data_IF_972560762754
#
_entry.id   IF_972560762754
#
_cell.length_a   1.000
_cell.length_b   1.000
_cell.length_c   1.000
_cell.angle_alpha   90.00
_cell.angle_beta   90.00
_cell.angle_gamma   90.00
#
_symmetry.space_group_name_H-M   'P 1'
#
loop_
_entity.id
_entity.type
_entity.pdbx_description
1 polymer ?
#
# COMPACT_ATOMS: atom_id res chain seq x y z
N UNK A 1 8.50 23.32 -71.93
CA UNK A 1 7.57 24.31 -70.66
C UNK A 1 8.04 23.15 -70.10
N UNK A 2 8.36 22.73 -68.74
CA UNK A 2 8.20 21.81 -67.56
C UNK A 2 7.65 22.51 -66.19
N UNK A 3 7.11 22.23 -65.69
CA UNK A 3 6.88 22.66 -63.95
C UNK A 3 7.00 21.84 -63.87
N UNK A 4 7.84 21.82 -62.62
CA UNK A 4 8.67 21.45 -61.84
C UNK A 4 7.82 21.32 -60.34
N UNK A 5 6.68 20.41 -59.87
CA UNK A 5 6.05 20.92 -58.70
C UNK A 5 7.04 20.27 -57.57
N UNK A 6 7.20 20.91 -56.82
CA UNK A 6 7.79 21.02 -55.27
C UNK A 6 6.73 19.61 -54.58
N UNK A 7 7.34 18.82 -54.34
CA UNK A 7 6.46 18.15 -52.96
C UNK A 7 7.01 19.15 -51.72
N UNK A 8 5.93 19.49 -51.28
CA UNK A 8 6.09 19.89 -49.42
C UNK A 8 5.89 18.78 -48.95
N UNK A 9 6.89 18.04 -48.08
CA UNK A 9 7.14 17.11 -47.33
C UNK A 9 7.06 17.97 -45.67
N UNK A 10 5.49 17.81 -45.25
CA UNK A 10 5.40 18.20 -43.99
C UNK A 10 5.79 16.79 -43.21
N UNK A 11 7.07 17.22 -41.93
CA UNK A 11 7.51 16.66 -41.31
C UNK A 11 6.34 16.62 -39.68
N UNK A 12 5.51 15.41 -39.85
CA UNK A 12 4.83 15.76 -38.55
C UNK A 12 5.49 15.34 -37.00
N UNK A 13 5.80 16.23 -36.15
CA UNK A 13 6.35 16.37 -35.23
C UNK A 13 5.53 15.93 -34.22
N UNK A 14 5.10 14.40 -33.92
CA UNK A 14 4.46 13.70 -32.72
C UNK A 14 5.33 13.77 -31.53
N UNK A 15 4.49 14.97 -30.60
CA UNK A 15 5.39 15.49 -29.66
C UNK A 15 4.43 14.23 -28.72
N UNK A 16 5.35 13.13 -28.35
CA UNK A 16 4.84 12.13 -27.17
C UNK A 16 4.69 13.13 -26.38
N UNK A 17 3.69 13.61 -25.82
CA UNK A 17 3.28 13.73 -24.30
C UNK A 17 3.68 12.76 -22.84
N UNK A 18 4.82 12.17 -23.15
CA UNK A 18 4.65 11.47 -21.49
C UNK A 18 4.15 11.65 -20.20
N UNK A 19 2.85 11.22 -20.20
CA UNK A 19 2.33 11.38 -18.94
C UNK A 19 2.94 10.96 -17.83
N UNK A 20 3.57 11.70 -17.01
CA UNK A 20 4.89 11.64 -15.72
C UNK A 20 3.21 11.31 -14.91
N UNK A 21 2.94 9.70 -15.00
CA UNK A 21 2.35 9.48 -13.23
C UNK A 21 3.20 9.75 -11.67
N UNK A 22 3.27 10.87 -12.07
CA UNK A 22 3.40 11.28 -9.96
C UNK A 22 3.18 10.69 -9.30
N UNK A 23 3.93 9.35 -9.30
CA UNK A 23 3.52 8.15 -7.65
C UNK A 23 3.93 9.25 -6.38
N UNK A 24 3.21 9.79 -5.76
CA UNK A 24 3.10 11.04 -4.61
C UNK A 24 4.11 10.04 -3.74
N UNK A 25 5.40 10.26 -3.55
CA UNK A 25 6.26 9.57 -3.14
C UNK A 25 6.65 10.35 -2.13
N UNK A 26 6.29 9.32 -0.79
CA UNK A 26 6.30 9.75 0.89
C UNK A 26 7.41 10.61 0.98
N UNK A 27 7.79 11.51 1.49
CA UNK A 27 9.30 12.52 1.78
C UNK A 27 10.11 11.48 2.90
N UNK A 28 11.09 11.70 2.57
CA UNK A 28 12.53 10.62 3.10
C UNK A 28 12.12 10.59 4.81
N UNK A 29 11.79 12.18 5.38
CA UNK A 29 11.49 11.81 6.92
C UNK A 29 10.52 10.59 7.22
N UNK A 30 9.33 10.57 6.31
CA UNK A 30 7.98 10.18 6.69
C UNK A 30 8.79 8.33 6.50
N UNK A 31 9.40 8.13 5.16
CA UNK A 31 10.02 7.02 5.23
C UNK A 31 11.00 6.92 6.16
N UNK A 32 11.88 6.70 6.45
CA UNK A 32 12.70 6.82 7.66
C UNK A 32 11.86 6.45 8.61
N UNK A 33 10.71 7.37 9.33
CA UNK A 33 10.15 6.73 10.29
C UNK A 33 9.14 5.17 10.04
N UNK A 34 8.79 4.80 8.79
CA UNK A 34 7.99 4.29 8.81
C UNK A 34 9.22 2.87 8.46
N UNK A 35 10.06 2.68 8.14
CA UNK A 35 11.50 1.82 8.45
C UNK A 35 11.79 1.29 10.15
N UNK A 36 11.81 2.38 10.86
CA UNK A 36 11.97 2.45 12.34
C UNK A 36 11.00 2.20 12.98
N UNK A 37 9.51 2.62 12.90
CA UNK A 37 8.35 2.19 13.58
C UNK A 37 8.24 0.76 13.66
N UNK A 38 7.58 0.85 15.13
CA UNK A 38 7.07 -0.89 15.31
C UNK A 38 5.49 -0.29 14.94
N UNK A 39 4.59 0.45 15.06
CA UNK A 39 3.25 0.40 15.03
C UNK A 39 3.14 1.28 14.12
N UNK A 40 1.90 1.09 12.93
CA UNK A 40 1.15 2.14 12.42
C UNK A 40 -0.17 2.57 12.93
N UNK A 41 -1.12 3.24 12.93
CA UNK A 41 -2.44 3.17 13.37
C UNK A 41 -3.49 3.90 12.09
N UNK A 42 -4.13 2.40 11.80
CA UNK A 42 -4.64 3.14 10.66
C UNK A 42 -5.94 3.27 11.04
N UNK A 43 -6.46 4.54 10.09
CA UNK A 43 -8.20 4.23 10.05
C UNK A 43 -8.77 4.17 8.51
N UNK A 44 -9.92 3.79 8.32
CA UNK A 44 -10.41 3.24 7.40
C UNK A 44 -11.60 4.00 7.39
N UNK A 45 -12.14 4.72 5.94
CA UNK A 45 -12.93 5.40 5.58
C UNK A 45 -14.30 4.76 5.77
N UNK A 46 -15.26 5.14 6.02
CA UNK A 46 -16.38 5.14 6.51
C UNK A 46 -17.58 5.47 4.88
N UNK A 47 -18.67 4.85 5.00
CA UNK A 47 -19.78 5.20 4.00
C UNK A 47 -19.80 6.48 3.74
N UNK A 48 -19.68 7.25 4.90
CA UNK A 48 -20.47 8.49 5.11
C UNK A 48 -19.06 9.82 5.15
N UNK A 49 -18.03 9.19 4.49
CA UNK A 49 -17.06 9.65 4.43
C UNK A 49 -15.92 10.15 5.68
N UNK A 50 -16.41 9.58 7.28
CA UNK A 50 -15.85 9.65 8.62
C UNK A 50 -15.06 8.88 8.34
N UNK A 51 -13.86 9.01 9.17
CA UNK A 51 -12.76 7.54 10.09
C UNK A 51 -13.03 7.03 10.70
N UNK A 52 -13.06 5.68 10.50
CA UNK A 52 -12.90 4.64 11.80
C UNK A 52 -12.18 5.35 12.67
N UNK A 53 -12.05 5.46 14.04
CA UNK A 53 -11.22 5.11 15.11
C UNK A 53 -9.58 4.12 14.88
N UNK A 54 -8.76 5.05 15.01
CA UNK A 54 -7.05 4.55 14.88
C UNK A 54 -6.61 3.27 15.03
N UNK A 55 -7.09 1.92 14.37
CA UNK A 55 -6.35 0.75 14.94
C UNK A 55 -4.97 0.20 14.62
N UNK A 56 -4.56 0.00 16.14
CA UNK A 56 -2.75 0.01 16.35
C UNK A 56 -2.38 -1.41 15.62
N UNK A 57 -1.43 -1.42 14.71
CA UNK A 57 -1.08 -2.79 13.62
C UNK A 57 0.82 -3.19 13.46
N UNK A 58 1.01 -4.03 13.80
CA UNK A 58 2.23 -4.85 12.96
C UNK A 58 2.06 -4.13 11.44
N UNK A 59 2.80 -3.63 10.78
CA UNK A 59 3.27 -3.64 9.59
C UNK A 59 4.73 -3.74 8.89
N UNK A 60 4.92 -3.63 7.89
CA UNK A 60 5.94 -3.71 6.99
C UNK A 60 5.88 -2.65 5.75
N UNK A 61 7.15 -1.65 5.80
CA UNK A 61 6.83 -0.87 4.89
C UNK A 61 8.02 -1.51 3.95
N UNK A 62 7.79 -2.00 2.71
CA UNK A 62 8.46 -2.34 1.36
C UNK A 62 8.79 -2.14 0.31
N UNK A 63 8.96 -1.64 -0.44
CA UNK A 63 8.75 -0.92 -1.99
C UNK A 63 7.89 -0.02 -2.44
N UNK A 64 7.64 1.30 -1.04
CA UNK A 64 6.73 1.83 -1.01
C UNK A 64 5.76 2.21 -0.73
N UNK A 65 5.08 0.74 -0.04
CA UNK A 65 3.82 0.22 0.33
C UNK A 65 3.75 -0.01 1.66
N UNK A 66 2.76 -0.10 2.64
CA UNK A 66 2.43 -0.26 3.68
C UNK A 66 1.55 -1.42 3.51
N UNK A 67 2.56 -2.76 4.25
CA UNK A 67 1.85 -4.29 4.39
C UNK A 67 1.48 -4.47 5.90
N UNK A 68 -0.20 -4.90 6.00
CA UNK A 68 -0.49 -4.94 7.10
C UNK A 68 -1.56 -6.69 7.18
N UNK A 69 -1.14 -7.67 8.04
CA UNK A 69 -1.87 -8.81 8.18
C UNK A 69 -2.99 -8.47 9.21
N UNK A 70 -4.07 -9.04 8.71
CA UNK A 70 -5.42 -8.76 9.38
C UNK A 70 -6.61 -9.76 9.24
N UNK A 71 -7.66 -9.72 10.08
CA UNK A 71 -8.32 -10.57 9.73
C UNK A 71 -9.47 -10.40 8.69
N UNK A 72 -9.95 -11.43 7.61
CA UNK A 72 -10.65 -10.69 6.40
C UNK A 72 -11.95 -10.42 6.92
N UNK A 73 -13.17 -10.56 8.18
CA UNK A 73 -13.70 -9.96 8.91
C UNK A 73 -13.30 -8.77 9.33
N UNK A 74 -12.21 -8.14 9.48
CA UNK A 74 -11.87 -6.42 10.03
C UNK A 74 -12.72 -6.31 8.97
N UNK A 75 -13.27 -4.39 9.62
CA UNK A 75 -13.73 -3.56 9.09
C UNK A 75 -12.96 -2.90 8.06
N UNK A 76 -11.55 -2.68 8.20
CA UNK A 76 -10.83 -2.59 7.13
C UNK A 76 -10.73 -3.64 5.62
N UNK A 77 -10.82 -4.59 5.84
CA UNK A 77 -10.93 -5.53 5.49
C UNK A 77 -12.02 -5.60 4.45
N UNK A 78 -13.51 -5.58 4.95
CA UNK A 78 -14.23 -5.50 4.23
C UNK A 78 -14.93 -4.06 3.60
N UNK A 79 -14.54 -3.46 4.23
CA UNK A 79 -14.30 -1.82 3.33
C UNK A 79 -13.42 -1.29 2.00
N UNK A 80 -12.92 -2.06 1.81
CA UNK A 80 -11.81 -2.47 0.90
C UNK A 80 -12.67 -2.96 -0.01
N UNK A 81 -13.45 -4.31 0.17
CA UNK A 81 -13.85 -5.30 -0.84
C UNK A 81 -15.40 -4.39 -0.87
N UNK A 82 -15.72 -3.64 -0.36
CA UNK A 82 -17.27 -3.17 -0.82
C UNK A 82 -16.39 -1.50 -1.28
N UNK A 83 -15.45 -1.32 -2.08
CA UNK A 83 -15.32 -0.68 -3.02
C UNK A 83 -14.67 0.48 -2.32
N UNK A 84 -14.52 0.90 -0.94
CA UNK A 84 -13.68 2.13 -0.11
C UNK A 84 -12.44 1.44 0.41
N UNK A 85 -11.67 1.47 -0.27
CA UNK A 85 -10.30 1.12 -0.12
C UNK A 85 -9.34 2.17 0.76
N UNK A 86 -9.82 3.52 0.87
CA UNK A 86 -8.86 4.66 1.66
C UNK A 86 -9.25 4.16 3.05
N UNK A 87 -7.52 4.78 3.03
CA UNK A 87 -7.22 4.50 4.53
C UNK A 87 -6.18 6.19 4.98
N UNK A 88 -6.56 6.41 6.07
CA UNK A 88 -5.22 7.66 6.71
C UNK A 88 -4.32 6.10 7.70
N UNK A 89 -2.82 6.66 7.82
CA UNK A 89 -2.17 5.65 8.14
C UNK A 89 -1.48 6.91 9.03
N UNK A 90 -0.85 6.30 10.14
CA UNK A 90 -0.15 7.30 11.04
C UNK A 90 1.07 6.39 11.56
N UNK A 91 1.97 7.51 12.01
CA UNK A 91 3.32 6.28 12.45
C UNK A 91 3.81 6.31 13.52
N UNK A 92 4.18 5.19 14.21
CA UNK A 92 4.97 5.28 15.54
C UNK A 92 3.64 5.44 16.52
N UNK A 93 2.56 6.89 16.41
CA UNK A 93 1.90 7.19 17.59
C UNK A 93 0.84 7.47 16.53
N UNK A 94 -0.91 7.48 17.58
CA UNK A 94 -1.82 7.99 16.71
C UNK A 94 -1.76 9.27 16.28
N UNK A 95 -1.14 10.13 17.15
CA UNK A 95 -0.47 11.50 16.68
C UNK A 95 0.44 11.75 15.80
N UNK A 96 0.97 10.33 15.90
CA UNK A 96 2.16 10.33 14.32
C UNK A 96 2.46 11.46 12.94
N UNK A 97 3.29 11.97 11.80
CA UNK A 97 3.39 12.07 11.18
C UNK A 97 2.05 10.60 10.23
N UNK A 98 1.11 11.19 8.98
CA UNK A 98 0.35 10.32 8.63
C UNK A 98 -0.03 11.04 7.26
N UNK A 99 -0.28 9.99 6.65
CA UNK A 99 -0.77 9.75 4.81
C UNK A 99 -1.67 9.06 4.91
N UNK A 100 -2.14 9.61 3.28
CA UNK A 100 -3.87 8.97 2.84
C UNK A 100 -3.11 7.58 2.05
N UNK A 101 -3.75 6.78 2.24
CA UNK A 101 -3.08 5.77 1.06
C UNK A 101 -4.67 4.46 0.53
N UNK A 102 -4.27 3.93 -0.30
CA UNK A 102 -5.38 3.15 -1.04
C UNK A 102 -5.05 1.43 -0.69
N UNK A 103 -6.00 0.97 -0.16
CA UNK A 103 -5.68 -0.34 0.27
C UNK A 103 -6.30 -1.52 -0.74
N UNK A 104 -5.53 -2.51 -0.81
CA UNK A 104 -5.72 -3.87 -2.01
C UNK A 104 -6.00 -5.21 -1.17
N UNK A 105 -6.69 -5.82 -1.38
CA UNK A 105 -6.08 -7.54 -0.83
C UNK A 105 -5.71 -7.94 -1.61
N UNK A 106 -4.02 -8.44 -1.09
CA UNK A 106 -3.02 -9.55 -2.23
C UNK A 106 -3.48 -10.84 -1.82
N UNK A 107 -3.70 -11.68 -3.09
CA UNK A 107 -3.86 -12.72 -3.30
C UNK A 107 -3.10 -13.36 -3.70
N UNK A 108 -1.95 -13.43 -4.46
CA UNK A 108 -0.67 -13.63 -4.40
C UNK A 108 -0.29 -14.65 -3.59
N UNK A 109 -0.04 -15.86 -3.53
CA UNK A 109 0.63 -17.00 -2.21
C UNK A 109 2.04 -16.50 -2.17
N UNK A 110 2.77 -16.58 -3.04
CA UNK A 110 4.05 -16.16 -3.36
C UNK A 110 4.61 -14.50 -2.61
N UNK A 111 3.88 -13.81 -2.38
CA UNK A 111 3.85 -12.43 -2.58
C UNK A 111 4.09 -12.57 -0.94
N UNK A 112 2.37 -13.16 -0.16
CA UNK A 112 2.28 -12.94 0.85
C UNK A 112 3.93 -14.54 1.89
N UNK A 113 3.87 -15.51 1.06
CA UNK A 113 5.17 -16.07 2.11
C UNK A 113 6.39 -15.58 2.11
N UNK A 114 6.39 -14.62 0.73
CA UNK A 114 8.21 -13.26 0.72
C UNK A 114 7.97 -13.16 2.18
N UNK A 115 6.69 -12.53 2.45
CA UNK A 115 6.40 -10.95 3.27
C UNK A 115 6.37 -11.56 4.41
N UNK A 116 5.96 -12.77 4.81
CA UNK A 116 6.26 -13.26 6.26
C UNK A 116 7.91 -13.14 7.11
N UNK A 117 8.18 -13.68 5.75
CA UNK A 117 9.77 -13.64 6.08
C UNK A 117 10.71 -12.31 6.39
N UNK A 118 9.86 -11.45 6.34
CA UNK A 118 9.67 -10.04 6.58
C UNK A 118 9.73 -9.46 7.61
N UNK A 119 8.32 -10.43 8.17
CA UNK A 119 7.90 -10.02 9.39
C UNK A 119 8.56 -10.77 10.61
N UNK A 120 9.26 -11.90 10.32
CA UNK A 120 9.80 -12.66 11.30
C UNK A 120 10.97 -12.35 11.45
N UNK A 121 11.81 -11.45 10.36
CA UNK A 121 13.04 -10.35 11.02
C UNK A 121 12.66 -9.04 11.48
N UNK A 122 11.48 -8.35 11.32
CA UNK A 122 10.82 -7.06 12.29
C UNK A 122 10.73 -6.99 13.12
N UNK A 123 9.96 -8.45 13.72
CA UNK A 123 9.13 -8.67 15.12
C UNK A 123 10.18 -9.79 15.27
N UNK A 124 11.14 -9.89 15.10
CA UNK A 124 11.77 -11.17 16.24
C UNK A 124 11.77 -11.28 17.69
N UNK A 125 11.71 -10.31 18.56
CA UNK A 125 11.58 -10.83 19.94
C UNK A 125 10.31 -11.36 20.49
N UNK A 126 9.21 -11.03 19.37
CA UNK A 126 7.98 -11.98 19.48
C UNK A 126 7.15 -12.66 18.93
N UNK A 127 8.29 -13.12 17.51
CA UNK A 127 7.95 -13.64 15.85
C UNK A 127 7.24 -15.69 16.73
N UNK A 128 8.22 -15.66 17.49
CA UNK A 128 7.88 -17.62 17.78
C UNK A 128 6.46 -17.71 18.36
N UNK A 129 5.93 -15.73 19.47
CA UNK A 129 4.44 -16.14 19.90
C UNK A 129 3.67 -16.48 18.89
N UNK A 130 3.45 -15.75 17.63
CA UNK A 130 2.57 -15.17 16.72
C UNK A 130 2.89 -16.19 14.93
N UNK A 131 3.96 -16.63 15.01
CA UNK A 131 4.65 -17.27 13.91
C UNK A 131 3.02 -18.11 13.37
N UNK A 132 2.57 -19.28 14.06
CA UNK A 132 1.36 -20.18 13.57
C UNK A 132 0.56 -19.60 13.48
N UNK A 133 0.39 -18.62 14.18
CA UNK A 133 -0.91 -17.56 13.90
C UNK A 133 -1.06 -16.85 12.38
N UNK A 134 0.18 -16.63 12.10
CA UNK A 134 0.82 -15.93 11.10
C UNK A 134 0.48 -16.67 9.71
N UNK A 135 1.27 -17.94 10.23
CA UNK A 135 1.63 -18.75 8.83
C UNK A 135 0.37 -19.53 8.24
N UNK A 136 -0.12 -20.18 9.23
CA UNK A 136 -1.79 -21.06 9.10
C UNK A 136 -2.97 -20.01 8.87
N UNK A 137 -2.63 -19.15 9.47
CA UNK A 137 -3.75 -18.16 9.66
C UNK A 137 -3.56 -17.35 7.84
N UNK A 138 -3.08 -17.34 7.35
CA UNK A 138 -2.86 -16.99 6.04
C UNK A 138 -3.09 -18.02 4.58
N UNK A 139 -2.61 -19.21 5.36
CA UNK A 139 -2.54 -19.92 4.77
C UNK A 139 -3.97 -20.97 4.26
N UNK A 140 -5.13 -21.12 5.61
CA UNK A 140 -6.29 -21.37 5.62
C UNK A 140 -7.45 -20.33 5.50
N UNK A 141 -7.04 -18.79 5.33
CA UNK A 141 -7.70 -18.04 4.93
C UNK A 141 -8.32 -17.27 6.51
N UNK A 142 -7.76 -17.74 7.53
CA UNK A 142 -8.56 -16.65 8.57
C UNK A 142 -7.17 -15.21 8.79
N UNK A 143 -6.53 -15.59 7.84
CA UNK A 143 -5.91 -13.62 7.69
C UNK A 143 -5.97 -13.39 6.41
N UNK A 144 -5.77 -12.12 6.29
CA UNK A 144 -5.47 -11.64 4.61
C UNK A 144 -4.69 -10.69 5.17
N UNK A 145 -3.89 -10.00 3.74
CA UNK A 145 -2.77 -9.23 3.86
C UNK A 145 -3.18 -7.99 2.73
N UNK A 146 -3.09 -7.05 3.60
CA UNK A 146 -4.07 -5.66 3.14
C UNK A 146 -1.97 -4.98 2.40
N UNK A 147 -2.09 -4.56 1.41
CA UNK A 147 -1.43 -3.67 0.43
C UNK A 147 -1.71 -1.93 0.86
N UNK A 148 -1.38 -1.25 1.32
CA UNK A 148 -1.68 -0.08 0.75
C UNK A 148 -0.95 0.79 0.73
N UNK A 149 -1.00 1.32 -0.86
CA UNK A 149 -0.32 2.19 -1.52
C UNK A 149 -0.41 3.46 -1.13
N UNK A 150 0.77 5.39 -0.99
CA UNK A 150 0.29 5.98 -0.60
C UNK A 150 -0.58 6.89 -1.91
N UNK A 151 -1.39 7.79 -1.40
CA UNK A 151 -1.89 8.25 -2.54
C UNK A 151 -1.23 10.08 -2.84
#
# INVERSE_FOLDING_TARGET
MGRTRKQLRIIGLCLLLSAASSAWALDASLVQKLESAKYVYISSQRKDGSWSRPAEIWFLYHKGAVYVGTSPKSWRAKRIRWGRPRARIAVGSVDGPAFFARGAIVQEPDTVEKLLEVFARKYADRWAQHEESFRHGFRDGRRVLIRYTPE
#
